data_IF_267419511210
#
_entry.id   IF_267419511210
#
_cell.length_a   1.000
_cell.length_b   1.000
_cell.length_c   1.000
_cell.angle_alpha   90.00
_cell.angle_beta   90.00
_cell.angle_gamma   90.00
#
_symmetry.space_group_name_H-M   'P 1'
#
loop_
_entity.id
_entity.type
_entity.pdbx_description
1 polymer ?
#
# COMPACT_ATOMS: atom_id res chain seq x y z
N UNK A 1 4.98 0.97 23.53
CA UNK A 1 5.54 0.85 21.95
C UNK A 1 6.65 0.81 22.02
N UNK A 2 7.18 -0.63 21.43
CA UNK A 2 8.79 -0.59 20.92
C UNK A 2 9.23 0.45 19.80
N UNK A 3 10.47 0.81 19.55
CA UNK A 3 10.62 1.50 18.54
C UNK A 3 11.35 0.87 16.94
N UNK A 4 11.21 1.28 16.16
CA UNK A 4 11.73 0.20 14.71
C UNK A 4 13.07 -0.10 14.95
N UNK A 5 13.88 0.92 16.12
CA UNK A 5 15.65 0.60 16.38
C UNK A 5 16.03 -0.76 17.31
N UNK A 6 14.71 -1.00 17.99
CA UNK A 6 14.72 -2.44 18.57
C UNK A 6 14.81 -3.77 18.16
N UNK A 7 14.55 -3.89 16.45
CA UNK A 7 14.27 -4.78 16.16
C UNK A 7 15.58 -5.04 14.72
N UNK A 8 16.00 -6.10 14.69
CA UNK A 8 16.52 -6.60 13.71
C UNK A 8 16.12 -6.54 12.33
N UNK A 9 16.62 -5.69 11.75
CA UNK A 9 15.83 -5.88 10.61
C UNK A 9 16.62 -6.42 9.38
N UNK A 10 16.44 -7.10 8.15
CA UNK A 10 17.20 -7.65 6.86
C UNK A 10 17.52 -6.64 5.82
N UNK A 11 18.45 -6.77 5.31
CA UNK A 11 18.42 -5.59 4.35
C UNK A 11 17.10 -5.82 2.89
N UNK A 12 17.23 -7.52 2.46
CA UNK A 12 16.15 -7.78 1.96
C UNK A 12 15.08 -9.32 2.36
N UNK A 13 14.38 -9.16 2.27
CA UNK A 13 13.30 -10.76 2.17
C UNK A 13 12.99 -10.62 1.06
N UNK A 14 13.09 -12.48 1.31
CA UNK A 14 12.57 -13.05 -0.29
C UNK A 14 11.62 -14.00 0.16
N UNK A 15 11.03 -14.99 0.02
CA UNK A 15 10.08 -16.44 0.30
C UNK A 15 10.75 -16.36 1.28
N UNK A 16 12.44 -17.60 0.73
CA UNK A 16 13.18 -17.35 1.68
C UNK A 16 13.49 -17.63 3.37
N UNK A 17 13.09 -16.34 3.22
CA UNK A 17 12.99 -15.30 5.10
C UNK A 17 11.77 -16.17 5.55
N UNK A 18 10.53 -16.88 4.94
CA UNK A 18 9.21 -17.04 5.55
C UNK A 18 8.14 -16.06 4.76
N UNK A 19 6.93 -16.11 6.47
CA UNK A 19 6.17 -15.33 6.55
C UNK A 19 6.44 -13.94 6.15
N UNK A 20 6.28 -13.02 5.37
CA UNK A 20 6.83 -11.75 5.56
C UNK A 20 5.57 -10.80 6.14
N UNK A 21 4.33 -11.15 6.09
CA UNK A 21 3.85 -10.82 7.32
C UNK A 21 3.70 -10.37 8.42
N UNK A 22 4.07 -11.94 9.44
CA UNK A 22 4.89 -12.02 10.48
C UNK A 22 6.16 -11.48 11.00
N UNK A 23 7.02 -11.70 9.60
CA UNK A 23 8.54 -11.69 9.81
C UNK A 23 9.15 -10.20 9.61
N UNK A 24 7.85 -9.47 8.83
CA UNK A 24 8.54 -7.67 8.86
C UNK A 24 7.00 -6.83 9.24
N UNK A 25 5.98 -6.99 8.59
CA UNK A 25 4.29 -6.28 8.55
C UNK A 25 4.60 -6.20 9.87
N UNK A 26 3.81 -7.39 10.61
CA UNK A 26 3.10 -7.08 12.18
C UNK A 26 4.50 -6.38 13.27
N UNK A 27 5.57 -7.24 12.98
CA UNK A 27 6.98 -5.94 13.84
C UNK A 27 6.86 -4.69 13.75
N UNK A 28 7.05 -4.46 12.29
CA UNK A 28 7.02 -2.40 11.94
C UNK A 28 5.79 -2.25 12.20
N UNK A 29 4.96 -2.64 11.91
CA UNK A 29 2.93 -2.05 11.99
C UNK A 29 3.13 -1.43 14.23
N UNK A 30 3.54 -2.92 14.96
CA UNK A 30 3.57 -2.54 16.23
C UNK A 30 3.94 -1.57 16.60
N UNK A 31 5.33 -0.81 16.14
CA UNK A 31 5.84 -0.18 16.26
C UNK A 31 5.53 1.27 15.86
N UNK A 32 4.47 1.46 14.74
CA UNK A 32 4.72 2.47 14.03
C UNK A 32 3.13 3.39 14.57
N UNK A 33 3.60 4.75 14.36
CA UNK A 33 2.21 5.56 14.39
C UNK A 33 2.13 6.35 13.01
N UNK A 34 2.71 6.07 11.67
CA UNK A 34 2.45 6.68 10.56
C UNK A 34 3.14 5.23 9.53
N UNK A 35 1.68 5.22 8.46
CA UNK A 35 2.00 4.11 7.30
C UNK A 35 2.10 4.60 5.96
N UNK A 36 2.69 5.26 5.28
CA UNK A 36 2.53 5.26 3.91
C UNK A 36 2.64 4.26 2.89
N UNK A 37 1.74 3.86 1.97
CA UNK A 37 1.70 2.50 1.26
C UNK A 37 1.16 3.14 -0.11
N UNK A 38 2.06 2.67 -1.01
CA UNK A 38 1.71 2.89 -2.50
C UNK A 38 1.95 1.44 -3.37
N UNK A 39 0.59 1.06 -3.98
CA UNK A 39 0.70 -0.01 -4.26
C UNK A 39 -0.68 0.10 -6.01
N UNK A 40 0.00 -0.50 -7.02
CA UNK A 40 -0.44 0.07 -8.39
C UNK A 40 -1.86 -0.72 -8.27
N UNK A 41 -2.18 -1.85 -7.98
CA UNK A 41 -3.63 -2.26 -8.20
C UNK A 41 -4.69 -2.22 -7.21
N UNK A 42 -5.70 -1.57 -7.30
CA UNK A 42 -7.20 -1.52 -6.47
C UNK A 42 -8.24 -2.79 -6.66
N UNK A 43 -7.59 -3.65 -6.03
CA UNK A 43 -8.56 -4.82 -5.44
C UNK A 43 -8.94 -5.08 -4.33
N UNK A 44 -10.14 -5.65 -3.94
CA UNK A 44 -10.67 -6.28 -2.41
C UNK A 44 -9.60 -6.82 -1.76
N UNK A 45 -9.20 -7.59 -2.63
CA UNK A 45 -7.98 -8.53 -2.37
C UNK A 45 -6.44 -7.44 -2.02
N UNK A 46 -6.20 -6.63 -2.38
CA UNK A 46 -4.97 -5.63 -1.62
C UNK A 46 -5.10 -4.63 -0.81
N UNK A 47 -6.67 -4.07 -0.70
CA UNK A 47 -6.97 -3.86 0.18
C UNK A 47 -7.22 -4.44 1.74
N UNK A 48 -7.18 -5.65 1.47
CA UNK A 48 -7.54 -6.95 2.53
C UNK A 48 -6.13 -7.30 3.29
N UNK A 49 -5.23 -6.61 2.36
CA UNK A 49 -3.57 -6.82 2.68
C UNK A 49 -3.17 -5.27 3.41
N UNK A 50 -3.45 -4.59 3.05
CA UNK A 50 -3.40 -3.12 3.85
C UNK A 50 -3.35 -3.36 5.39
N UNK A 51 -4.50 -3.88 5.34
CA UNK A 51 -5.32 -4.00 7.41
C UNK A 51 -3.92 -5.68 7.89
N UNK A 52 -3.29 -6.12 7.14
CA UNK A 52 -2.50 -7.09 7.95
C UNK A 52 -1.60 -6.82 8.65
N UNK A 53 -1.36 -6.57 10.11
CA UNK A 53 -0.34 -6.07 10.88
C UNK A 53 -0.92 -4.15 11.63
N UNK A 54 -1.96 -4.13 10.85
CA UNK A 54 -2.48 -3.04 11.19
C UNK A 54 -3.29 -2.62 12.81
N UNK A 55 -3.72 -4.46 13.28
CA UNK A 55 -3.56 -3.33 14.64
C UNK A 55 -2.78 -3.05 15.68
N UNK A 56 -1.63 -3.48 15.20
CA UNK A 56 -0.63 -2.43 16.15
C UNK A 56 -0.28 -1.11 15.79
N UNK A 57 -0.29 -0.57 14.73
CA UNK A 57 -1.01 0.65 14.01
C UNK A 57 -1.99 1.59 14.62
N UNK A 58 -3.25 0.81 14.86
CA UNK A 58 -4.74 1.44 15.32
C UNK A 58 -4.21 0.95 17.06
N UNK A 59 -3.45 0.21 17.40
CA UNK A 59 -3.30 0.52 19.11
C UNK A 59 -2.52 1.47 19.51
N UNK A 60 -1.35 2.23 18.47
CA UNK A 60 -0.66 3.35 18.65
C UNK A 60 -1.21 4.76 18.51
N UNK A 61 -2.70 4.71 18.31
CA UNK A 61 -3.36 5.57 17.92
C UNK A 61 -2.66 6.44 16.87
N UNK A 62 -1.63 5.60 15.59
CA UNK A 62 -1.36 5.66 14.80
C UNK A 62 -2.49 6.36 13.07
N UNK A 63 -1.39 5.98 11.74
CA UNK A 63 -2.39 6.89 10.78
C UNK A 63 -2.33 6.13 9.48
N UNK A 64 -2.56 5.41 8.85
CA UNK A 64 -1.90 5.09 7.18
C UNK A 64 -2.39 5.69 6.37
N UNK A 65 -1.67 6.45 5.35
CA UNK A 65 -1.75 6.56 3.88
C UNK A 65 -1.51 5.46 2.93
N UNK A 66 -2.97 5.21 2.43
CA UNK A 66 -2.82 3.85 1.22
C UNK A 66 -3.17 5.13 -0.22
N UNK A 67 -2.27 4.74 -1.29
CA UNK A 67 -2.57 5.37 -2.52
C UNK A 67 -2.25 4.42 -3.17
N UNK A 68 -3.52 4.22 -4.36
CA UNK A 68 -3.74 3.37 -4.99
C UNK A 68 -3.85 3.59 -6.73
N UNK A 69 -3.05 2.88 -7.53
CA UNK A 69 -3.52 3.03 -9.37
C UNK A 69 -4.91 2.97 -9.38
N UNK A 70 -5.38 3.57 -10.17
CA UNK A 70 -6.23 3.68 -10.99
C UNK A 70 -6.36 4.11 -12.36
N UNK A 71 -6.22 2.89 -13.35
CA UNK A 71 -6.65 3.43 -14.77
C UNK A 71 -8.08 3.66 -15.33
N UNK A 72 -8.18 4.67 -15.86
CA UNK A 72 -9.27 5.02 -16.53
C UNK A 72 -9.50 4.98 -18.23
N UNK A 73 -9.68 4.09 -18.68
CA UNK A 73 -10.37 3.91 -20.42
C UNK A 73 -10.23 4.98 -21.18
N UNK A 74 -10.07 4.70 -22.31
CA UNK A 74 -10.47 5.99 -23.49
C UNK A 74 -11.77 6.62 -23.04
N UNK A 75 -12.65 6.06 -23.36
CA UNK A 75 -14.23 6.70 -23.04
C UNK A 75 -14.83 7.42 -22.01
N UNK A 76 -14.24 7.19 -20.66
CA UNK A 76 -13.93 7.78 -19.36
C UNK A 76 -12.84 9.22 -19.55
N UNK A 77 -11.68 9.40 -19.95
CA UNK A 77 -11.10 10.22 -20.48
C UNK A 77 -11.17 11.01 -21.68
N UNK A 78 -12.18 10.40 -22.52
CA UNK A 78 -12.63 11.09 -23.24
C UNK A 78 -14.37 11.90 -22.60
N UNK A 79 -15.22 11.58 -21.71
CA UNK A 79 -15.61 12.40 -21.08
C UNK A 79 -15.34 13.51 -20.07
N UNK A 80 -13.71 13.15 -19.49
CA UNK A 80 -13.09 14.30 -18.74
C UNK A 80 -12.91 15.38 -19.75
N UNK A 81 -12.59 15.00 -21.30
CA UNK A 81 -11.93 16.03 -22.28
C UNK A 81 -13.31 16.77 -22.24
N UNK A 82 -14.78 16.70 -22.53
CA UNK A 82 -15.76 17.20 -22.54
C UNK A 82 -15.99 17.80 -21.19
N UNK A 83 -15.69 17.64 -20.04
CA UNK A 83 -15.46 19.02 -19.38
C UNK A 83 -16.35 17.83 -18.09
N UNK A 84 -16.38 17.04 -18.17
CA UNK A 84 -16.87 15.90 -16.66
C UNK A 84 -15.51 15.54 -15.78
N UNK A 85 -15.80 16.59 -14.67
CA UNK A 85 -14.67 16.66 -13.65
C UNK A 85 -14.08 14.99 -13.11
N UNK A 86 -12.95 14.83 -13.10
CA UNK A 86 -12.14 13.65 -12.87
C UNK A 86 -12.77 13.08 -11.74
N UNK A 87 -13.04 13.66 -10.39
CA UNK A 87 -13.74 12.96 -9.16
C UNK A 87 -15.00 12.41 -9.46
N UNK A 88 -15.81 12.76 -10.18
CA UNK A 88 -17.00 12.29 -10.94
C UNK A 88 -16.77 11.06 -11.53
N UNK A 89 -15.47 11.10 -12.64
CA UNK A 89 -15.83 9.82 -13.05
C UNK A 89 -14.91 8.63 -12.55
N UNK A 90 -13.85 9.09 -11.88
CA UNK A 90 -13.54 8.64 -10.71
C UNK A 90 -14.92 7.37 -9.64
N UNK A 91 -15.43 8.03 -9.30
CA UNK A 91 -16.30 7.40 -8.32
C UNK A 91 -17.57 6.80 -9.57
N UNK A 92 -17.58 6.87 -10.97
CA UNK A 92 -18.76 6.04 -12.05
C UNK A 92 -17.99 4.83 -11.87
N UNK A 93 -15.97 5.14 -11.94
CA UNK A 93 -15.71 3.86 -12.60
C UNK A 93 -15.26 3.17 -11.47
N UNK A 94 -15.29 3.12 -9.83
CA UNK A 94 -14.82 2.59 -8.99
C UNK A 94 -16.28 1.56 -8.37
N UNK A 95 -17.34 2.54 -9.10
CA UNK A 95 -18.76 1.76 -8.78
C UNK A 95 -19.23 0.87 -9.66
N UNK A 96 -18.96 1.00 -10.80
CA UNK A 96 -18.81 0.31 -11.77
C UNK A 96 -18.25 -1.44 -11.85
N UNK A 97 -17.11 -1.06 -10.92
CA UNK A 97 -16.15 -2.48 -10.74
C UNK A 97 -15.93 -2.06 -9.22
N UNK A 98 -17.15 -2.98 -8.47
CA UNK A 98 -16.91 -2.45 -7.24
C UNK A 98 -16.03 -4.14 -6.55
N UNK A 99 -15.68 -3.76 -5.12
CA UNK A 99 -15.08 -4.77 -4.89
C UNK A 99 -15.88 -6.02 -4.13
N UNK A 100 -15.21 -6.89 -4.90
CA UNK A 100 -16.22 -8.41 -4.43
C UNK A 100 -15.44 -9.52 -3.80
N UNK A 101 -16.03 -9.65 -2.67
CA UNK A 101 -14.96 -10.72 -1.90
C UNK A 101 -15.45 -11.90 -2.29
N UNK A 102 -14.38 -12.97 -2.37
CA UNK A 102 -14.36 -14.36 -3.25
C UNK A 102 -14.64 -15.55 -1.86
N UNK A 103 -14.22 -14.70 -0.54
CA UNK A 103 -14.36 -15.69 1.03
C UNK A 103 -14.63 -14.51 1.70
N UNK A 104 -15.03 -16.08 3.08
CA UNK A 104 -15.87 -15.01 4.53
C UNK A 104 -14.10 -14.20 4.70
N UNK A 105 -12.87 -14.84 5.09
CA UNK A 105 -11.79 -13.78 5.20
C UNK A 105 -12.15 -12.17 4.28
N UNK A 106 -12.56 -12.53 3.43
CA UNK A 106 -11.86 -11.01 2.49
C UNK A 106 -13.20 -10.20 2.68
N UNK A 107 -14.57 -10.66 3.22
CA UNK A 107 -15.44 -9.98 3.83
C UNK A 107 -15.22 -9.14 4.76
N UNK A 108 -15.03 -10.00 6.25
CA UNK A 108 -14.26 -9.85 7.60
C UNK A 108 -13.41 -8.33 6.99
N UNK A 109 -12.48 -8.56 6.46
CA UNK A 109 -11.10 -7.87 5.76
C UNK A 109 -11.66 -6.34 6.10
N UNK A 110 -12.90 -5.88 4.21
CA UNK A 110 -13.06 -5.48 3.80
C UNK A 110 -14.19 -4.64 4.56
N UNK A 111 -15.10 -5.08 5.73
CA UNK A 111 -15.76 -5.02 7.10
C UNK A 111 -14.61 -3.99 7.74
N UNK A 112 -13.57 -4.49 8.22
CA UNK A 112 -12.46 -4.12 8.87
C UNK A 112 -11.98 -2.37 8.47
N UNK A 113 -11.90 -2.46 7.30
CA UNK A 113 -11.13 -1.61 6.44
C UNK A 113 -12.20 -0.58 6.33
N UNK A 114 -13.84 -0.77 5.77
CA UNK A 114 -14.65 0.46 5.71
C UNK A 114 -15.02 1.00 7.14
N UNK A 115 -14.78 0.54 8.26
CA UNK A 115 -14.29 0.70 9.89
C UNK A 115 -13.24 1.30 9.99
N UNK A 116 -11.98 1.40 9.41
CA UNK A 116 -10.61 2.41 9.75
C UNK A 116 -11.27 3.23 8.74
N UNK A 117 -11.53 3.06 7.82
CA UNK A 117 -11.79 4.88 6.55
C UNK A 117 -12.72 5.62 8.13
N UNK A 118 -13.77 4.93 8.28
CA UNK A 118 -14.95 5.69 8.81
C UNK A 118 -14.44 6.06 10.11
N UNK A 119 -13.42 5.55 10.88
CA UNK A 119 -13.02 5.92 11.81
C UNK A 119 -11.15 7.07 11.46
N UNK A 120 -11.39 7.57 10.11
CA UNK A 120 -10.29 7.90 9.91
C UNK A 120 -8.62 7.65 10.39
N UNK A 121 -8.36 6.17 10.95
CA UNK A 121 -7.49 5.42 10.54
C UNK A 121 -6.56 5.48 9.40
N UNK A 122 -7.19 4.81 8.31
CA UNK A 122 -7.04 4.88 7.02
C UNK A 122 -7.70 5.84 6.05
N UNK A 123 -6.50 7.00 5.43
CA UNK A 123 -6.79 7.44 4.03
C UNK A 123 -6.89 6.74 2.82
N UNK A 124 -7.37 6.64 2.02
CA UNK A 124 -7.22 6.05 0.06
C UNK A 124 -7.34 7.30 -0.32
N UNK A 125 -6.09 7.50 -1.13
CA UNK A 125 -6.13 8.21 -2.28
C UNK A 125 -6.26 7.58 -2.97
N UNK A 126 -6.47 7.88 -4.96
CA UNK A 126 -6.34 7.16 -5.60
C UNK A 126 -5.43 7.66 -7.40
N UNK A 127 -3.86 7.36 -7.32
CA UNK A 127 -3.07 7.55 -8.36
C UNK A 127 -3.67 7.58 -9.32
N UNK A 128 -4.18 8.68 -10.42
CA UNK A 128 -4.31 8.56 -11.96
C UNK A 128 -3.15 8.76 -12.97
N UNK A 129 -2.67 8.01 -13.93
CA UNK A 129 -1.65 8.68 -14.44
C UNK A 129 -1.87 9.76 -15.21
N UNK A 130 -1.05 10.58 -15.72
CA UNK A 130 -1.24 11.87 -15.97
C UNK A 130 -0.01 12.07 -17.21
N UNK A 131 -0.48 12.93 -17.94
CA UNK A 131 0.65 13.64 -19.19
C UNK A 131 1.44 14.53 -18.66
N UNK A 132 2.58 14.83 -18.80
CA UNK A 132 3.19 16.17 -18.15
C UNK A 132 2.47 17.60 -17.93
N UNK A 133 1.37 17.54 -18.36
CA UNK A 133 0.13 18.78 -18.43
C UNK A 133 -0.71 17.93 -17.07
N UNK A 134 -0.34 17.02 -16.38
CA UNK A 134 -1.58 16.81 -15.50
C UNK A 134 -2.66 16.50 -15.71
N UNK A 135 -2.90 16.61 -17.03
CA UNK A 135 -4.21 15.43 -17.58
C UNK A 135 -4.03 13.87 -17.45
N UNK A 136 -5.24 13.64 -16.86
CA UNK A 136 -5.46 11.91 -17.36
C UNK A 136 -5.00 11.56 -18.57
N UNK A 137 -4.51 10.60 -19.06
CA UNK A 137 -4.07 9.42 -19.82
C UNK A 137 -4.80 8.47 -19.62
N UNK A 138 -5.24 7.85 -21.49
CA UNK A 138 -5.77 6.28 -21.12
C UNK A 138 -4.17 5.29 -21.20
N UNK A 139 -4.77 4.50 -20.55
CA UNK A 139 -3.85 2.48 -20.75
C UNK A 139 -2.10 2.69 -21.25
N UNK A 140 -1.86 3.88 -21.03
CA UNK A 140 -0.21 3.77 -21.66
C UNK A 140 0.67 3.53 -20.46
N UNK A 141 0.14 3.86 -19.33
CA UNK A 141 1.12 3.84 -18.22
C UNK A 141 0.17 3.72 -16.88
N UNK A 142 0.77 2.22 -16.45
CA UNK A 142 0.03 2.26 -15.04
C UNK A 142 0.95 2.64 -13.92
N UNK A 143 0.29 2.91 -13.09
CA UNK A 143 0.70 3.41 -11.57
C UNK A 143 1.01 2.24 -11.13
N UNK A 144 2.04 1.57 -10.50
CA UNK A 144 2.56 -0.18 -11.01
C UNK A 144 3.47 0.22 -9.41
N UNK A 145 3.84 1.17 -8.42
CA UNK A 145 4.37 1.30 -7.37
C UNK A 145 4.13 0.28 -6.37
N UNK A 146 5.07 -0.18 -5.46
CA UNK A 146 5.25 -1.05 -4.53
C UNK A 146 6.39 -0.75 -3.32
N UNK A 147 6.02 0.66 -2.69
CA UNK A 147 7.01 0.97 -2.13
C UNK A 147 5.81 1.22 -0.54
N UNK A 148 6.44 1.34 0.67
CA UNK A 148 6.17 2.07 1.70
C UNK A 148 7.35 2.28 3.03
N UNK A 149 6.38 3.70 3.66
CA UNK A 149 7.22 4.05 5.09
C UNK A 149 6.59 3.91 5.90
N UNK A 150 7.09 3.25 6.87
CA UNK A 150 6.84 3.10 8.58
C UNK A 150 7.25 4.04 9.22
N UNK A 151 6.82 4.99 9.89
CA UNK A 151 7.25 5.92 11.33
C UNK A 151 7.21 5.62 12.60
N UNK A 152 7.52 5.67 13.57
CA UNK A 152 7.65 5.09 14.77
C UNK A 152 7.25 6.38 15.44
N UNK A 153 7.26 6.46 16.63
CA UNK A 153 6.99 7.41 17.81
C UNK A 153 8.18 8.57 18.01
N UNK A 154 8.97 8.11 17.48
CA UNK A 154 10.81 8.81 18.00
C UNK A 154 11.03 9.73 16.27
N UNK A 155 10.30 9.61 15.33
CA UNK A 155 10.68 9.85 13.79
C UNK A 155 11.46 9.59 12.95
N UNK A 156 11.80 7.55 13.58
CA UNK A 156 12.66 6.76 13.27
C UNK A 156 11.71 6.31 12.09
N UNK A 157 12.44 6.16 10.64
CA UNK A 157 11.14 5.54 9.08
C UNK A 157 12.03 4.42 8.85
N UNK A 158 11.68 3.11 8.75
CA UNK A 158 11.68 1.84 8.23
C UNK A 158 10.84 2.80 6.37
N UNK A 159 11.33 2.33 5.50
CA UNK A 159 10.53 2.37 3.98
C UNK A 159 11.23 1.14 3.71
N UNK A 160 10.73 0.56 2.50
CA UNK A 160 10.41 -0.43 1.41
C UNK A 160 9.81 -0.55 0.16
N UNK A 161 10.66 -1.02 -0.70
CA UNK A 161 10.08 -0.91 -2.14
C UNK A 161 10.32 -2.74 -2.26
N UNK A 162 10.59 -2.74 -3.79
CA UNK A 162 10.47 -4.42 -4.13
C UNK A 162 9.07 -5.02 -5.10
N UNK A 163 9.43 -5.77 -5.68
CA UNK A 163 8.64 -6.61 -6.63
C UNK A 163 6.77 -6.94 -5.64
N UNK A 164 6.99 -6.83 -4.44
CA UNK A 164 5.94 -7.42 -3.46
C UNK A 164 4.54 -6.80 -4.53
N UNK A 165 3.73 -7.69 -4.99
CA UNK A 165 2.26 -7.45 -5.51
C UNK A 165 1.76 -7.81 -4.13
N UNK A 166 0.60 -6.95 -3.99
CA UNK A 166 -0.45 -6.85 -2.86
C UNK A 166 -1.62 -8.01 -3.08
N UNK A 167 -1.34 -9.45 -3.50
CA UNK A 167 -2.05 -10.43 -4.08
C UNK A 167 -1.51 -11.85 -3.27
N UNK A 168 -2.71 -12.90 -2.87
CA UNK A 168 -1.96 -13.69 -2.36
C UNK A 168 -0.82 -14.55 -3.20
N UNK A 169 -0.81 -14.72 -4.42
CA UNK A 169 -0.04 -15.41 -5.02
C UNK A 169 1.36 -14.53 -5.19
N UNK A 170 1.53 -12.87 -5.05
CA UNK A 170 2.64 -12.60 -4.15
C UNK A 170 3.17 -12.58 -2.91
N UNK A 171 1.99 -12.97 -1.96
CA UNK A 171 2.88 -13.67 -0.82
C UNK A 171 3.06 -14.60 -0.31
N UNK A 172 2.56 -15.66 -1.12
CA UNK A 172 2.46 -17.36 -0.66
C UNK A 172 3.24 -18.00 -2.09
N UNK A 173 3.00 -17.18 -3.30
CA UNK A 173 3.32 -18.17 -4.63
C UNK A 173 4.47 -17.67 -5.27
N UNK A 174 4.40 -16.36 -5.49
CA UNK A 174 5.48 -15.78 -6.54
C UNK A 174 6.90 -15.52 -5.74
N UNK A 175 7.79 -15.45 -6.19
CA UNK A 175 9.32 -15.25 -5.41
C UNK A 175 9.31 -13.65 -5.93
N UNK A 176 8.75 -12.80 -4.72
CA UNK A 176 8.84 -11.70 -4.31
C UNK A 176 9.61 -10.89 -3.83
N UNK A 177 10.24 -9.98 -3.56
CA UNK A 177 11.41 -9.10 -2.88
C UNK A 177 11.14 -7.52 -2.42
N UNK A 178 11.58 -7.37 -1.31
CA UNK A 178 11.16 -6.66 -0.60
C UNK A 178 12.62 -5.90 -0.22
N UNK A 179 13.32 -4.86 -0.73
CA UNK A 179 14.11 -4.41 -0.08
C UNK A 179 14.19 -3.40 0.95
N UNK A 180 14.56 -3.20 2.05
CA UNK A 180 14.34 -2.46 3.20
C UNK A 180 15.25 -1.28 3.42
N UNK A 181 15.44 -0.02 3.52
CA UNK A 181 15.67 1.22 4.10
C UNK A 181 15.49 2.13 5.12
N UNK A 182 16.51 2.19 6.49
CA UNK A 182 16.19 2.48 7.40
C UNK A 182 16.85 3.83 7.97
N UNK A 183 15.99 4.95 8.38
CA UNK A 183 16.52 6.42 8.28
C UNK A 183 17.82 6.48 9.78
N UNK A 184 17.65 5.61 10.40
CA UNK A 184 18.66 5.51 11.94
C UNK A 184 20.38 4.76 11.65
N UNK A 185 20.19 3.82 10.43
CA UNK A 185 21.58 3.49 9.61
C UNK A 185 21.70 4.55 8.36
N UNK A 186 23.24 4.60 9.14
CA UNK A 186 24.18 5.97 7.88
C UNK A 186 24.24 5.81 6.58
N UNK A 187 25.70 5.20 6.33
CA UNK A 187 25.93 5.04 5.28
C UNK A 187 25.46 3.70 5.01
N UNK A 188 25.47 3.59 3.56
CA UNK A 188 24.30 2.49 3.22
C UNK A 188 25.26 0.95 3.20
N UNK A 189 24.98 0.39 3.69
CA UNK A 189 25.10 -1.68 3.63
C UNK A 189 24.87 -2.39 2.60
N UNK A 190 24.39 -1.84 1.53
CA UNK A 190 23.75 -2.32 0.32
C UNK A 190 24.58 -2.84 -0.23
N UNK A 191 25.67 -1.80 -0.25
CA UNK A 191 26.58 -2.40 -1.38
C UNK A 191 28.05 -2.10 -0.51
N UNK A 192 27.91 -3.69 0.43
CA UNK A 192 29.54 -3.52 0.35
C UNK A 192 30.46 -4.29 -0.65
N UNK A 193 31.37 -3.42 -1.11
CA UNK A 193 32.77 -3.67 -1.51
C UNK A 193 32.97 -5.23 -1.90
#
# INVERSE_FOLDING_TARGET
MSLLSDHTWKLKYTPDDGDLVKGFYVPALECAVRYDRLTGYFQARALTLAVRGIEGLVRNNGRMRLLVGCTLDQPEIDAIAKGVELQDQLQVHLLANPLKPGNQREVQALELLAWMVANQVIEVQVAVPCNHARQPVPGLGIFHEKAGIIEDKTGDRLAFNGSLNETEAGWSRNWESLNIFRSWLGDDPRVAA
#
